data_IF_822894663191
#
_entry.id   IF_822894663191
#
_cell.length_a   1.000
_cell.length_b   1.000
_cell.length_c   1.000
_cell.angle_alpha   90.00
_cell.angle_beta   90.00
_cell.angle_gamma   90.00
#
_symmetry.space_group_name_H-M   'P 1'
#
loop_
_entity.id
_entity.type
_entity.pdbx_description
1 polymer ?
#
# COMPACT_ATOMS: atom_id res chain seq x y z
N UNK A 1 -21.46 22.36 4.64
CA UNK A 1 -21.74 22.62 3.79
C UNK A 1 -19.80 23.67 3.65
N UNK A 2 -19.40 24.04 4.83
CA UNK A 2 -18.22 24.28 5.31
C UNK A 2 -16.94 23.64 4.61
N UNK A 3 -16.89 22.37 5.00
CA UNK A 3 -16.26 21.20 4.48
C UNK A 3 -16.00 20.41 2.65
N UNK A 4 -17.00 20.93 2.39
CA UNK A 4 -17.46 20.30 1.13
C UNK A 4 -16.75 21.30 -0.09
N UNK A 5 -17.11 22.13 0.06
CA UNK A 5 -16.53 23.85 -0.43
C UNK A 5 -14.78 24.31 -0.22
N UNK A 6 -14.35 23.99 0.74
CA UNK A 6 -12.91 23.25 1.04
C UNK A 6 -12.38 22.44 0.23
N UNK A 7 -12.73 21.43 -0.12
CA UNK A 7 -12.64 19.72 -1.07
C UNK A 7 -12.62 20.88 -2.05
N UNK A 8 -14.06 21.00 -2.77
CA UNK A 8 -14.29 21.23 -4.35
C UNK A 8 -13.05 22.64 -4.65
N UNK A 9 -12.79 23.23 -3.59
CA UNK A 9 -11.86 24.56 -3.68
C UNK A 9 -10.02 24.05 -4.21
N UNK A 10 -9.70 23.08 -3.09
CA UNK A 10 -8.63 21.86 -3.68
C UNK A 10 -8.62 21.48 -4.11
N UNK A 11 -9.90 20.94 -5.59
CA UNK A 11 -10.07 20.19 -6.36
C UNK A 11 -9.88 21.41 -7.61
N UNK A 12 -10.48 22.11 -7.19
CA UNK A 12 -10.28 23.33 -8.35
C UNK A 12 -9.06 24.05 -8.19
N UNK A 13 -8.37 24.09 -7.47
CA UNK A 13 -6.63 24.60 -7.56
C UNK A 13 -6.19 23.86 -8.01
N UNK A 14 -6.29 22.63 -7.73
CA UNK A 14 -5.39 21.20 -8.35
C UNK A 14 -5.67 21.18 -9.85
N UNK A 15 -7.41 21.47 -10.33
CA UNK A 15 -7.98 22.02 -11.94
C UNK A 15 -6.77 22.77 -12.61
N UNK A 16 -7.01 24.23 -11.94
CA UNK A 16 -6.49 25.01 -12.31
C UNK A 16 -5.15 25.50 -12.52
N UNK A 17 -4.36 24.69 -12.10
CA UNK A 17 -3.03 24.57 -12.42
C UNK A 17 -2.17 23.22 -13.44
N UNK A 18 -2.97 22.36 -13.13
CA UNK A 18 -2.94 21.21 -14.49
C UNK A 18 -3.23 22.20 -15.90
N UNK A 19 -4.30 23.13 -15.93
CA UNK A 19 -5.05 24.15 -17.20
C UNK A 19 -3.99 24.72 -17.28
N UNK A 20 -3.13 25.61 -16.59
CA UNK A 20 -1.65 26.57 -16.40
C UNK A 20 -0.99 25.98 -17.39
N UNK A 21 -0.79 24.46 -16.80
CA UNK A 21 0.80 23.58 -17.31
C UNK A 21 0.32 23.66 -18.55
N UNK A 22 -0.61 22.63 -19.20
CA UNK A 22 -1.26 22.19 -20.27
C UNK A 22 -1.11 23.45 -21.16
N UNK A 23 -1.57 24.88 -21.17
CA UNK A 23 -2.18 25.85 -22.27
C UNK A 23 -0.31 26.85 -21.88
N UNK A 24 0.51 26.73 -21.10
CA UNK A 24 1.38 27.24 -21.15
C UNK A 24 2.53 26.02 -22.15
N UNK A 25 2.37 24.93 -22.46
CA UNK A 25 3.32 23.76 -22.85
C UNK A 25 2.47 24.26 -24.50
N UNK A 26 1.69 23.90 -24.55
CA UNK A 26 0.81 24.09 -25.87
C UNK A 26 1.14 25.92 -26.97
N UNK A 27 1.07 26.59 -26.10
CA UNK A 27 1.43 27.49 -26.51
C UNK A 27 2.99 28.21 -26.76
N UNK A 28 3.90 27.35 -25.85
CA UNK A 28 5.60 27.89 -26.48
C UNK A 28 5.75 26.56 -27.70
N UNK A 29 4.81 25.96 -27.40
CA UNK A 29 5.00 24.97 -28.81
C UNK A 29 4.58 25.31 -30.21
N UNK A 30 4.14 25.89 -30.45
CA UNK A 30 3.26 26.78 -32.07
C UNK A 30 4.61 26.72 -32.76
N UNK A 31 4.50 26.44 -33.92
CA UNK A 31 5.41 26.28 -34.99
C UNK A 31 6.43 27.79 -35.71
N UNK A 32 5.57 28.83 -35.13
CA UNK A 32 5.73 29.96 -35.77
C UNK A 32 7.15 30.42 -34.78
N UNK A 33 7.08 30.05 -33.20
CA UNK A 33 8.04 30.29 -32.71
C UNK A 33 9.37 29.47 -32.42
N UNK A 34 9.60 28.15 -33.98
CA UNK A 34 9.95 27.44 -34.04
C UNK A 34 11.33 27.97 -34.60
N UNK A 35 11.14 29.25 -35.57
CA UNK A 35 11.63 30.12 -36.50
C UNK A 35 12.98 30.81 -35.90
N UNK A 36 13.06 31.07 -34.68
CA UNK A 36 13.86 31.88 -34.12
C UNK A 36 13.86 31.00 -32.46
N UNK A 37 15.61 30.54 -31.95
CA UNK A 37 15.34 29.80 -30.93
C UNK A 37 15.25 30.73 -29.84
N UNK A 38 14.44 30.65 -28.83
CA UNK A 38 13.96 31.19 -27.75
C UNK A 38 14.21 30.29 -26.03
N UNK A 39 15.10 30.74 -25.86
CA UNK A 39 15.12 29.79 -24.10
C UNK A 39 14.05 30.16 -23.61
N UNK A 40 13.30 31.30 -23.38
CA UNK A 40 12.03 31.42 -22.61
C UNK A 40 11.24 30.64 -22.67
N UNK A 41 10.94 30.42 -24.29
CA UNK A 41 9.85 29.68 -24.77
C UNK A 41 10.08 28.04 -24.31
N UNK A 42 11.31 27.87 -24.87
CA UNK A 42 11.69 26.45 -24.00
C UNK A 42 11.60 25.58 -22.82
N UNK A 43 11.76 27.16 -21.78
CA UNK A 43 11.61 27.07 -20.53
C UNK A 43 10.49 27.08 -20.18
N UNK A 44 9.16 27.60 -20.78
CA UNK A 44 7.65 27.66 -20.12
C UNK A 44 6.92 26.41 -21.27
N UNK A 45 7.50 25.97 -21.72
CA UNK A 45 6.75 24.45 -22.36
C UNK A 45 7.34 23.69 -21.59
N UNK A 46 8.80 23.40 -21.18
CA UNK A 46 9.20 22.09 -20.00
C UNK A 46 8.76 22.84 -18.77
N UNK A 47 8.39 23.85 -18.51
CA UNK A 47 7.50 24.28 -17.03
C UNK A 47 6.14 23.62 -17.27
N UNK A 48 5.16 24.49 -18.22
CA UNK A 48 3.73 23.43 -18.69
C UNK A 48 3.97 22.05 -18.81
N UNK A 49 4.83 20.92 -19.52
CA UNK A 49 4.61 19.95 -19.29
C UNK A 49 4.73 19.14 -18.09
N UNK A 50 6.18 19.32 -17.10
CA UNK A 50 6.28 19.19 -15.78
C UNK A 50 5.16 19.54 -14.63
N UNK A 51 4.13 20.51 -14.75
CA UNK A 51 3.19 20.84 -14.26
C UNK A 51 2.05 20.10 -14.65
N UNK A 52 1.95 20.25 -15.73
CA UNK A 52 0.47 19.76 -15.87
C UNK A 52 0.91 17.90 -15.53
N UNK A 53 1.49 17.42 -16.22
CA UNK A 53 2.14 15.52 -15.44
C UNK A 53 1.80 15.45 -14.19
N UNK A 54 2.28 16.58 -13.32
CA UNK A 54 2.05 16.25 -12.12
C UNK A 54 0.73 16.67 -11.53
N UNK A 55 0.08 17.40 -12.05
CA UNK A 55 -1.64 17.71 -11.43
C UNK A 55 -2.60 17.04 -12.05
N UNK A 56 -2.24 16.28 -13.17
CA UNK A 56 -2.93 15.14 -13.98
C UNK A 56 -2.35 13.71 -12.72
N UNK A 57 -1.34 13.61 -12.36
CA UNK A 57 -1.40 12.28 -11.33
C UNK A 57 -1.76 12.16 -10.26
N UNK A 58 -2.31 13.40 -9.83
CA UNK A 58 -2.58 13.91 -8.24
C UNK A 58 -3.81 13.36 -8.40
N UNK A 59 -4.47 12.89 -8.95
CA UNK A 59 -6.16 12.20 -9.20
C UNK A 59 -6.22 10.74 -10.25
N UNK A 60 -5.05 10.26 -10.72
CA UNK A 60 -5.52 8.99 -11.18
C UNK A 60 -4.57 8.02 -10.41
N UNK A 61 -5.23 6.69 -10.46
CA UNK A 61 -4.97 5.53 -10.48
C UNK A 61 -3.80 5.32 -11.64
N UNK A 62 -2.64 4.76 -10.99
CA UNK A 62 -1.69 4.17 -11.81
C UNK A 62 -1.78 2.71 -12.18
N UNK A 63 -1.67 2.75 -13.46
CA UNK A 63 -1.72 1.00 -13.39
C UNK A 63 -0.52 0.64 -13.04
N UNK A 64 -0.91 -1.41 -12.66
CA UNK A 64 0.19 -2.07 -12.35
C UNK A 64 1.59 -2.25 -13.23
N UNK A 65 0.71 -1.96 -14.24
CA UNK A 65 2.05 -1.97 -15.39
C UNK A 65 3.26 -3.31 -15.41
N UNK A 66 2.51 -4.19 -15.12
CA UNK A 66 3.21 -5.75 -15.26
C UNK A 66 2.40 -6.19 -16.26
N UNK A 67 2.77 -6.30 -17.26
CA UNK A 67 2.60 -7.15 -18.55
C UNK A 67 2.83 -8.57 -18.76
N UNK A 68 4.28 -8.99 -18.96
CA UNK A 68 5.01 -9.25 -18.95
C UNK A 68 6.21 -10.04 -17.85
N UNK A 69 6.34 -10.85 -17.28
CA UNK A 69 7.74 -11.41 -16.64
C UNK A 69 8.19 -12.80 -16.96
N UNK A 70 9.85 -12.13 -17.80
CA UNK A 70 10.34 -13.34 -18.26
C UNK A 70 11.14 -14.52 -16.82
N UNK A 71 10.51 -15.95 -16.70
CA UNK A 71 10.82 -16.87 -16.07
C UNK A 71 12.51 -17.43 -16.78
N UNK A 72 12.65 -17.99 -15.90
CA UNK A 72 13.92 -18.81 -15.82
C UNK A 72 13.77 -20.11 -17.01
N UNK A 73 12.72 -20.37 -17.74
CA UNK A 73 12.30 -21.01 -19.31
C UNK A 73 13.35 -20.50 -20.32
N UNK A 74 13.63 -19.08 -19.86
CA UNK A 74 14.29 -18.15 -21.18
C UNK A 74 12.62 -17.52 -21.54
N UNK A 75 11.50 -17.61 -21.80
CA UNK A 75 10.45 -17.55 -22.02
C UNK A 75 9.71 -15.95 -20.87
N UNK A 76 8.95 -15.00 -22.23
CA UNK A 76 8.35 -14.36 -21.56
C UNK A 76 6.35 -14.32 -21.40
N UNK A 77 6.17 -14.71 -19.88
CA UNK A 77 5.19 -15.11 -19.73
C UNK A 77 3.98 -13.74 -19.80
N UNK A 78 2.70 -13.75 -19.94
CA UNK A 78 1.84 -12.58 -20.08
C UNK A 78 1.29 -12.78 -18.39
N UNK A 79 1.32 -11.84 -18.22
CA UNK A 79 0.89 -11.70 -16.15
C UNK A 79 -0.82 -10.69 -16.81
N UNK A 80 -1.90 -11.58 -16.02
CA UNK A 80 -3.46 -11.01 -16.27
C UNK A 80 -3.61 -10.83 -14.44
N UNK A 81 -3.84 -9.85 -14.62
CA UNK A 81 -4.66 -8.86 -13.40
C UNK A 81 -6.13 -9.65 -12.75
N UNK A 82 -6.55 -11.05 -12.45
CA UNK A 82 -7.61 -11.33 -12.13
C UNK A 82 -8.44 -11.12 -10.55
N UNK A 83 -9.95 -10.11 -10.76
CA UNK A 83 -10.27 -9.96 -9.45
C UNK A 83 -10.87 -11.49 -8.67
N UNK A 84 -10.36 -11.72 -7.50
CA UNK A 84 -10.78 -12.71 -6.78
C UNK A 84 -11.89 -12.76 -6.33
N UNK A 85 -12.12 -11.55 -5.53
CA UNK A 85 -12.78 -10.85 -4.48
C UNK A 85 -13.09 -9.58 -4.91
N UNK A 86 -14.54 -9.18 -5.29
CA UNK A 86 -14.30 -8.01 -5.20
C UNK A 86 -15.47 -6.98 -3.77
N UNK A 87 -15.05 -6.09 -3.43
CA UNK A 87 -15.81 -5.34 -2.43
C UNK A 87 -15.85 -4.06 -2.44
N UNK A 88 -16.70 -3.27 -1.44
CA UNK A 88 -16.82 -1.81 -2.28
C UNK A 88 -15.44 -0.45 -1.63
N UNK A 89 -14.82 -1.01 -0.46
CA UNK A 89 -13.56 -0.58 -0.09
C UNK A 89 -12.23 -0.79 -0.69
N UNK A 90 -12.64 -2.16 -1.42
CA UNK A 90 -11.81 -2.79 -1.74
C UNK A 90 -11.26 -4.36 -2.59
N UNK A 91 -10.28 -4.44 -3.33
CA UNK A 91 -10.72 -5.74 -4.03
C UNK A 91 -9.57 -6.65 -3.01
N UNK A 92 -9.42 -7.89 -3.93
CA UNK A 92 -8.78 -8.96 -3.79
C UNK A 92 -8.50 -9.46 -5.31
N UNK A 93 -6.82 -8.94 -5.74
CA UNK A 93 -6.60 -9.58 -6.45
C UNK A 93 -5.75 -10.35 -7.12
N UNK A 94 -5.38 -11.16 -8.28
CA UNK A 94 -4.38 -12.30 -8.24
C UNK A 94 -3.92 -11.63 -9.85
N UNK A 95 -2.17 -12.18 -9.21
CA UNK A 95 -1.52 -11.55 -10.61
C UNK A 95 -1.52 -13.26 -11.63
N UNK A 96 -2.27 -13.54 -12.13
CA UNK A 96 -1.96 -14.84 -13.01
C UNK A 96 -1.18 -14.97 -14.32
N UNK A 97 0.10 -15.70 -14.37
CA UNK A 97 0.62 -15.84 -14.99
C UNK A 97 0.83 -16.94 -16.10
N UNK A 98 0.39 -16.99 -17.74
CA UNK A 98 0.13 -17.61 -18.46
C UNK A 98 0.75 -18.49 -18.69
N UNK A 99 0.96 -19.79 -18.86
CA UNK A 99 1.83 -20.86 -19.54
C UNK A 99 3.04 -21.09 -18.47
N UNK A 100 2.90 -20.57 -17.24
CA UNK A 100 3.76 -20.94 -16.14
C UNK A 100 3.22 -22.02 -15.09
N UNK A 101 4.18 -23.07 -14.61
CA UNK A 101 3.46 -23.73 -13.69
C UNK A 101 2.99 -22.95 -12.23
N UNK A 102 2.49 -23.58 -11.78
CA UNK A 102 1.28 -22.91 -10.34
C UNK A 102 2.43 -23.18 -9.51
N UNK A 103 3.11 -21.44 -9.06
CA UNK A 103 4.64 -21.60 -8.03
C UNK A 103 3.73 -21.93 -6.58
N UNK A 104 4.54 -22.78 -5.83
CA UNK A 104 4.38 -23.31 -4.61
C UNK A 104 3.82 -22.88 -3.64
N UNK A 105 4.32 -21.26 -3.16
CA UNK A 105 4.10 -20.18 -2.80
C UNK A 105 2.52 -19.20 -3.22
N UNK A 106 1.81 -19.58 -2.16
CA UNK A 106 0.87 -18.44 -2.24
C UNK A 106 1.10 -17.61 -1.55
N UNK A 107 0.89 -16.30 -1.74
CA UNK A 107 1.61 -14.90 -0.82
C UNK A 107 -0.07 -13.91 -0.91
N UNK A 108 -0.48 -13.51 0.16
CA UNK A 108 -1.18 -12.32 0.16
C UNK A 108 -0.54 -11.37 0.45
N UNK A 109 -0.30 -10.13 0.13
CA UNK A 109 0.55 -9.19 0.19
C UNK A 109 -0.54 -7.64 0.57
N UNK A 110 -1.11 -7.66 1.58
CA UNK A 110 -1.65 -6.92 1.86
C UNK A 110 -1.04 -5.01 1.66
N UNK A 111 -1.43 -4.83 0.86
CA UNK A 111 -1.20 -3.13 0.70
C UNK A 111 -1.08 -2.09 1.41
N UNK A 112 -0.59 -1.20 1.95
CA UNK A 112 -0.82 -0.09 2.68
C UNK A 112 -2.40 1.07 2.03
N UNK A 113 -2.93 1.55 2.96
CA UNK A 113 -3.78 2.63 2.54
C UNK A 113 -3.28 3.53 2.98
N UNK A 114 -2.13 4.12 2.93
CA UNK A 114 -1.36 5.45 3.64
C UNK A 114 -1.35 6.35 2.88
N UNK A 115 -2.24 6.57 2.14
CA UNK A 115 -2.66 7.98 1.06
C UNK A 115 -2.47 7.63 -0.29
N UNK A 116 -1.25 6.45 -0.56
CA UNK A 116 -1.03 5.70 -2.30
C UNK A 116 -2.30 4.63 -2.52
N UNK A 117 -2.07 4.45 -4.00
CA UNK A 117 -2.90 2.95 -4.05
C UNK A 117 -1.46 1.58 -4.28
N UNK A 118 -2.01 0.61 -4.07
CA UNK A 118 -1.40 -0.60 -3.77
C UNK A 118 -0.73 -0.34 -5.32
N UNK A 119 -0.19 -0.19 -6.10
CA UNK A 119 0.76 0.28 -6.95
C UNK A 119 1.98 0.52 -6.56
N UNK A 120 2.19 1.43 -5.13
CA UNK A 120 3.40 1.61 -4.59
C UNK A 120 4.41 0.28 -4.14
N UNK A 121 3.33 -1.04 -4.10
CA UNK A 121 4.17 -2.01 -3.84
C UNK A 121 4.48 -2.79 -5.37
N UNK A 122 4.08 -2.35 -6.99
CA UNK A 122 4.48 -2.98 -8.14
C UNK A 122 5.73 -3.61 -7.52
N UNK A 123 6.98 -2.77 -7.57
CA UNK A 123 8.08 -3.47 -7.46
C UNK A 123 8.58 -4.63 -6.67
N UNK A 124 7.78 -4.82 -5.60
CA UNK A 124 7.58 -6.21 -4.70
C UNK A 124 6.97 -6.96 -5.34
N UNK A 125 5.63 -6.79 -5.86
CA UNK A 125 4.67 -7.93 -6.83
C UNK A 125 5.60 -8.58 -7.61
N UNK A 126 6.50 -7.60 -8.84
CA UNK A 126 6.97 -8.54 -9.54
C UNK A 126 8.24 -8.82 -9.48
N UNK A 127 8.98 -8.81 -8.03
CA UNK A 127 9.69 -9.74 -7.25
C UNK A 127 9.44 -10.79 -6.31
N UNK A 128 8.17 -11.01 -6.15
CA UNK A 128 7.57 -12.22 -5.67
C UNK A 128 6.68 -12.84 -6.73
N UNK A 129 6.31 -12.16 -7.85
CA UNK A 129 5.84 -12.86 -8.86
C UNK A 129 6.54 -14.33 -9.93
N UNK A 130 8.45 -14.24 -9.49
CA UNK A 130 9.49 -14.89 -9.77
C UNK A 130 9.28 -16.56 -9.05
N UNK A 131 8.44 -16.20 -8.46
CA UNK A 131 8.45 -17.88 -7.13
C UNK A 131 7.53 -18.32 -6.18
N UNK A 132 6.77 -16.76 -6.45
CA UNK A 132 5.13 -16.91 -5.91
C UNK A 132 3.64 -16.73 -6.50
N UNK A 133 2.64 -16.94 -6.34
CA UNK A 133 0.91 -16.98 -6.68
C UNK A 133 1.08 -15.90 -6.22
N UNK A 134 0.90 -14.21 -6.24
CA UNK A 134 0.90 -13.12 -5.48
C UNK A 134 -0.62 -12.61 -6.08
N UNK A 135 -1.48 -12.92 -4.53
CA UNK A 135 -2.67 -12.02 -4.54
C UNK A 135 -2.36 -11.02 -3.64
N UNK A 136 -3.08 -9.61 -3.89
CA UNK A 136 -2.66 -8.16 -3.56
C UNK A 136 -3.96 -7.96 -2.65
N UNK A 137 -4.21 -7.17 -1.83
CA UNK A 137 -5.57 -5.97 -1.41
C UNK A 137 -4.85 -5.00 -2.16
N UNK A 138 -6.19 -4.74 -2.86
CA UNK A 138 -5.84 -3.58 -4.09
C UNK A 138 -7.74 -2.68 -3.58
N UNK A 139 -6.99 -1.46 -2.54
CA UNK A 139 -7.75 -0.48 -2.19
C UNK A 139 -8.28 0.63 -3.08
N UNK A 140 -9.76 0.40 -2.91
CA UNK A 140 -10.40 1.63 -3.43
C UNK A 140 -10.33 3.06 -2.71
N UNK A 141 -10.54 4.42 -3.69
CA UNK A 141 -10.28 5.73 -3.41
C UNK A 141 -11.55 6.17 -2.93
N UNK A 142 -11.99 6.93 -1.54
CA UNK A 142 -12.76 7.04 -0.42
C UNK A 142 -13.71 7.48 -1.11
N UNK A 143 -13.57 8.86 -2.37
CA UNK A 143 -14.21 9.50 -3.12
C UNK A 143 -15.14 9.24 -4.17
N UNK A 144 -14.61 8.03 -4.61
CA UNK A 144 -15.46 7.16 -5.56
C UNK A 144 -16.21 6.22 -5.09
N UNK A 145 -16.60 6.20 -3.86
CA UNK A 145 -17.16 5.52 -3.04
C UNK A 145 -18.42 5.67 -2.42
N UNK A 146 -20.28 5.51 -2.99
CA UNK A 146 -21.08 5.95 -2.58
C UNK A 146 -21.28 6.06 -1.32
N UNK A 147 -21.75 6.94 -0.26
CA UNK A 147 -22.16 7.14 0.91
C UNK A 147 -23.01 5.85 1.23
N UNK A 148 -24.08 5.53 0.10
CA UNK A 148 -24.44 4.27 0.39
C UNK A 148 -24.17 3.13 0.94
N UNK A 149 -22.40 3.10 0.51
CA UNK A 149 -22.00 1.49 0.66
C UNK A 149 -21.30 1.74 2.28
N UNK A 150 -21.58 2.42 3.17
CA UNK A 150 -21.80 2.51 5.11
C UNK A 150 -20.32 3.01 5.38
N UNK A 151 -19.74 3.01 6.54
CA UNK A 151 -18.76 3.22 6.99
C UNK A 151 -17.24 2.33 6.85
N UNK A 152 -16.33 2.64 6.82
CA UNK A 152 -15.17 1.73 6.80
C UNK A 152 -14.09 2.47 7.81
N UNK A 153 -14.13 1.76 8.94
CA UNK A 153 -13.15 1.83 9.77
C UNK A 153 -11.78 0.92 9.53
N UNK A 154 -11.00 0.72 10.91
CA UNK A 154 -9.99 0.18 11.15
C UNK A 154 -10.32 -1.94 11.36
N UNK A 155 -11.85 -1.71 12.14
CA UNK A 155 -12.23 -3.10 12.29
C UNK A 155 -12.97 -3.37 11.10
N UNK A 156 -13.44 -2.50 10.56
CA UNK A 156 -13.83 -2.85 9.21
C UNK A 156 -12.73 -3.58 7.85
N UNK A 157 -11.16 -2.57 8.19
CA UNK A 157 -10.37 -3.01 7.38
C UNK A 157 -9.94 -4.40 7.73
N UNK A 158 -9.62 -5.18 9.17
CA UNK A 158 -9.58 -5.85 9.85
C UNK A 158 -10.18 -7.14 9.38
N UNK A 159 -11.53 -7.18 9.32
CA UNK A 159 -12.78 -7.99 8.52
C UNK A 159 -12.18 -8.27 7.45
N UNK A 160 -11.65 -7.22 6.48
CA UNK A 160 -11.72 -7.36 5.22
C UNK A 160 -10.93 -8.31 5.00
N UNK A 161 -9.24 -8.02 5.73
CA UNK A 161 -8.30 -9.28 5.55
C UNK A 161 -8.71 -10.47 6.36
N UNK A 162 -9.22 -10.52 7.34
CA UNK A 162 -10.03 -12.35 7.63
C UNK A 162 -10.96 -12.50 6.52
N UNK A 163 -11.46 -12.02 6.04
CA UNK A 163 -12.31 -12.50 4.68
C UNK A 163 -11.36 -13.14 3.57
N UNK A 164 -10.47 -11.92 3.18
CA UNK A 164 -9.76 -12.38 2.47
C UNK A 164 -8.88 -13.58 2.19
N UNK A 165 -8.06 -13.52 3.89
CA UNK A 165 -7.87 -14.89 3.98
C UNK A 165 -8.46 -15.91 4.27
N UNK A 166 -9.56 -15.91 4.63
CA UNK A 166 -10.81 -17.03 4.37
C UNK A 166 -10.98 -17.79 3.45
N UNK A 167 -10.88 -16.55 1.84
CA UNK A 167 -11.15 -17.13 0.68
C UNK A 167 -9.58 -17.68 -0.08
N UNK A 168 -8.76 -17.29 0.31
CA UNK A 168 -7.66 -18.10 -0.23
C UNK A 168 -7.25 -19.26 0.54
N UNK A 169 -7.97 -19.05 1.82
CA UNK A 169 -8.02 -20.63 2.45
C UNK A 169 -6.73 -20.66 3.58
N UNK A 170 -6.47 -21.97 4.09
CA UNK A 170 -4.95 -21.86 5.03
C UNK A 170 -3.70 -22.05 4.39
N UNK A 171 -3.86 -22.34 3.36
CA UNK A 171 -2.02 -22.38 2.60
C UNK A 171 -1.61 -21.08 1.99
N UNK A 172 -2.16 -20.22 2.33
CA UNK A 172 -1.60 -18.64 1.81
C UNK A 172 -0.38 -18.81 3.14
N UNK A 173 0.69 -17.23 2.54
CA UNK A 173 1.65 -16.64 3.39
C UNK A 173 0.95 -15.21 3.43
N UNK A 174 0.98 -14.89 4.68
CA UNK A 174 0.57 -13.62 4.17
C UNK A 174 1.70 -12.40 4.92
N UNK A 175 1.91 -11.12 3.57
CA UNK A 175 3.15 -10.24 4.21
C UNK A 175 2.00 -8.90 3.92
N UNK A 176 2.35 -8.39 5.38
CA UNK A 176 1.57 -7.12 5.76
C UNK A 176 3.08 -5.91 5.74
N UNK A 177 2.64 -4.79 4.92
CA UNK A 177 3.81 -4.08 4.85
C UNK A 177 3.61 -2.47 5.22
N UNK A 178 3.74 -1.98 6.56
CA UNK A 178 3.89 -0.79 6.37
C UNK A 178 2.20 -0.91 7.42
N UNK A 179 1.93 0.37 7.07
CA UNK A 179 0.22 0.96 8.04
C UNK A 179 -0.44 -0.48 8.54
N UNK A 180 -0.61 -1.44 7.43
CA UNK A 180 -1.60 -2.77 7.67
C UNK A 180 -1.38 -3.69 9.00
N UNK A 181 0.29 -3.81 9.30
CA UNK A 181 0.40 -4.65 9.74
C UNK A 181 -0.03 -4.54 11.32
N UNK A 182 -0.15 -4.29 12.13
CA UNK A 182 -1.24 -4.33 13.24
C UNK A 182 -2.41 -4.41 13.37
N UNK A 183 -3.21 -4.34 12.07
CA UNK A 183 -4.57 -5.11 11.77
C UNK A 183 -4.49 -5.91 11.21
N UNK A 184 -3.36 -6.82 10.53
CA UNK A 184 -3.10 -8.32 9.78
C UNK A 184 -2.88 -8.76 10.87
N UNK A 185 -2.20 -8.35 11.99
CA UNK A 185 -1.70 -9.53 13.45
C UNK A 185 -3.04 -9.14 13.91
N UNK A 186 -3.77 -8.37 13.88
CA UNK A 186 -5.23 -9.19 14.68
C UNK A 186 -6.18 -9.90 13.74
N UNK A 187 -6.05 -9.38 12.37
CA UNK A 187 -7.14 -10.11 12.14
C UNK A 187 -6.59 -12.19 12.25
N UNK A 188 -5.18 -12.33 12.33
CA UNK A 188 -4.89 -13.64 12.04
C UNK A 188 -5.30 -14.24 13.51
N UNK A 189 -5.14 -13.05 14.80
CA UNK A 189 -4.96 -13.75 15.54
C UNK A 189 -6.69 -13.73 15.55
N UNK A 190 -7.83 -13.33 15.47
CA UNK A 190 -9.10 -13.20 15.44
C UNK A 190 -9.51 -14.35 14.59
N UNK A 191 -9.06 -15.10 12.98
CA UNK A 191 -8.84 -16.34 12.87
C UNK A 191 -8.65 -17.39 13.52
N UNK A 192 -7.54 -16.93 14.47
CA UNK A 192 -6.59 -18.11 15.20
C UNK A 192 -7.81 -18.51 16.23
N UNK A 193 -8.55 -17.66 16.91
CA UNK A 193 -9.59 -17.93 17.73
C UNK A 193 -10.85 -18.43 17.32
N UNK A 194 -11.54 -17.77 16.02
CA UNK A 194 -12.85 -18.12 15.75
C UNK A 194 -12.68 -19.29 15.03
N UNK A 195 -11.92 -18.82 13.77
CA UNK A 195 -12.12 -20.26 12.99
C UNK A 195 -10.46 -20.63 12.28
N UNK A 196 -10.02 -21.43 13.37
CA UNK A 196 -8.75 -21.62 13.06
C UNK A 196 -7.98 -22.88 12.18
N UNK A 197 -9.29 -23.06 11.33
CA UNK A 197 -8.72 -23.81 10.14
C UNK A 197 -8.45 -23.15 8.79
N UNK A 198 -9.10 -21.78 9.03
CA UNK A 198 -8.76 -20.94 8.16
C UNK A 198 -7.70 -20.02 8.21
N UNK A 199 -6.64 -20.09 9.19
CA UNK A 199 -5.22 -19.28 9.53
C UNK A 199 -4.61 -19.63 8.68
N UNK A 200 -3.51 -18.56 8.11
CA UNK A 200 -2.37 -18.61 7.21
C UNK A 200 -1.62 -19.41 7.87
N UNK A 201 -0.31 -20.10 6.60
CA UNK A 201 1.19 -20.69 7.45
C UNK A 201 1.69 -19.97 8.04
N UNK A 202 1.87 -18.86 7.33
CA UNK A 202 2.90 -17.53 8.03
C UNK A 202 2.40 -16.11 7.99
N UNK A 203 2.58 -15.05 8.87
CA UNK A 203 2.36 -14.04 9.00
C UNK A 203 3.78 -13.35 8.28
N UNK A 204 4.28 -12.21 7.80
CA UNK A 204 5.38 -11.33 8.06
C UNK A 204 5.05 -10.12 7.81
N UNK A 205 5.28 -9.44 8.67
CA UNK A 205 4.92 -8.08 9.35
C UNK A 205 6.20 -7.01 8.66
N UNK A 206 6.43 -6.01 8.30
CA UNK A 206 7.12 -5.30 7.24
C UNK A 206 6.97 -3.71 7.66
N UNK A 207 7.91 -3.39 8.71
CA UNK A 207 7.94 -1.85 8.95
C UNK A 207 6.74 -1.44 9.19
N UNK A 208 5.83 -2.26 10.76
CA UNK A 208 4.73 -1.62 10.81
C UNK A 208 4.40 -1.35 12.53
N UNK A 209 3.85 -0.59 12.52
CA UNK A 209 3.45 0.40 14.54
C UNK A 209 3.06 -0.53 14.75
N UNK A 210 3.06 -1.94 15.38
CA UNK A 210 2.41 -2.78 16.14
C UNK A 210 2.64 -2.02 17.54
N UNK A 211 3.92 -1.38 18.12
CA UNK A 211 4.33 -0.35 19.06
C UNK A 211 4.80 0.71 19.15
N UNK A 212 3.55 1.63 18.21
CA UNK A 212 4.08 3.21 18.32
C UNK A 212 5.10 3.61 19.41
N UNK A 213 4.77 3.52 20.21
CA UNK A 213 5.65 4.04 21.42
C UNK A 213 6.67 3.25 22.17
N UNK A 214 7.15 2.29 21.37
CA UNK A 214 8.34 1.61 21.32
C UNK A 214 9.44 2.18 21.20
N UNK A 215 9.57 3.52 20.30
CA UNK A 215 10.68 4.08 19.87
C UNK A 215 9.90 5.17 18.94
N UNK A 216 10.24 6.49 19.61
CA UNK A 216 9.89 7.44 18.68
C UNK A 216 10.35 7.95 17.41
N UNK A 217 9.01 8.46 16.35
CA UNK A 217 9.31 9.12 15.33
C UNK A 217 8.83 10.69 15.16
N UNK A 218 9.04 11.14 13.90
CA UNK A 218 7.95 12.79 13.78
C UNK A 218 6.78 11.90 13.79
N UNK A 219 6.26 10.97 12.77
CA UNK A 219 4.77 10.64 12.34
C UNK A 219 4.23 10.08 14.07
N UNK A 220 4.84 9.58 15.00
CA UNK A 220 4.14 8.84 16.50
C UNK A 220 4.07 10.51 17.05
N UNK A 221 5.14 11.27 17.05
CA UNK A 221 5.17 12.80 18.21
C UNK A 221 4.47 13.65 17.34
N UNK A 222 3.62 13.88 16.11
CA UNK A 222 2.99 14.16 15.54
C UNK A 222 1.70 13.92 16.58
N UNK A 223 1.61 12.18 16.38
CA UNK A 223 -0.08 11.78 17.03
C UNK A 223 -0.12 11.55 18.28
N UNK A 224 0.72 12.12 19.50
CA UNK A 224 0.84 12.52 20.17
C UNK A 224 0.59 14.09 20.58
N UNK A 225 0.61 14.79 19.74
CA UNK A 225 0.77 16.27 20.51
C UNK A 225 -0.70 16.55 19.52
N UNK A 226 -1.26 15.86 18.56
CA UNK A 226 -2.32 16.76 18.34
C UNK A 226 -3.32 16.12 19.11
N UNK A 227 -4.75 16.68 18.91
CA UNK A 227 -5.64 16.03 19.75
C UNK A 227 -6.76 15.57 18.71
N UNK A 228 -7.31 14.94 18.51
CA UNK A 228 -8.72 14.70 18.12
C UNK A 228 -9.82 15.31 17.19
N UNK A 229 -10.06 16.21 18.14
CA UNK A 229 -10.41 17.47 17.98
C UNK A 229 -9.98 18.24 16.78
N UNK A 230 -8.57 18.37 16.64
CA UNK A 230 -7.98 19.20 16.24
C UNK A 230 -7.81 18.22 14.79
N UNK A 231 -7.89 17.27 14.63
CA UNK A 231 -7.80 16.19 13.27
C UNK A 231 -8.82 16.46 12.49
N UNK A 232 -10.40 16.18 13.62
CA UNK A 232 -11.39 15.92 13.06
C UNK A 232 -11.17 17.77 12.13
N UNK A 233 -10.99 18.40 12.57
CA UNK A 233 -11.67 19.85 11.75
C UNK A 233 -10.71 20.00 11.20
N UNK A 234 -9.42 20.02 11.38
CA UNK A 234 -8.20 20.16 10.15
C UNK A 234 -7.44 19.53 8.66
N UNK A 235 -8.27 18.13 9.16
CA UNK A 235 -7.86 16.74 8.41
C UNK A 235 -8.60 16.56 7.75
N UNK A 236 -9.99 16.42 8.21
CA UNK A 236 -11.51 15.84 7.27
C UNK A 236 -11.88 16.70 6.32
N UNK A 237 -12.60 16.29 5.50
CA UNK A 237 -12.93 17.04 4.52
C UNK A 237 -14.17 15.83 4.54
N UNK A 238 -14.93 17.22 3.74
CA UNK A 238 -16.40 16.11 2.45
C UNK A 238 -16.13 16.07 1.36
N UNK A 239 -16.39 14.92 0.74
CA UNK A 239 -15.97 14.67 -0.53
C UNK A 239 -16.88 15.82 -1.56
N UNK A 240 -16.71 16.38 -2.81
CA UNK A 240 -17.50 17.13 -3.03
C UNK A 240 -18.21 17.05 -4.75
N UNK A 241 -18.65 17.35 -5.54
CA UNK A 241 -19.79 16.58 -6.35
C UNK A 241 -19.32 15.92 -7.08
N UNK A 242 -17.98 16.47 -7.69
CA UNK A 242 -17.77 15.24 -8.82
C UNK A 242 -17.51 13.94 -8.77
N UNK A 243 -17.36 13.39 -7.91
CA UNK A 243 -17.56 12.28 -7.37
C UNK A 243 -18.26 11.34 -6.01
N UNK A 244 -18.28 10.44 -7.10
CA UNK A 244 -19.54 9.37 -6.72
C UNK A 244 -20.11 9.47 -4.71
N UNK A 245 -18.44 9.77 -4.14
CA UNK A 245 -19.14 9.73 -2.83
C UNK A 245 -19.20 11.10 -2.34
N UNK A 246 -19.45 11.45 -3.02
CA UNK A 246 -20.01 13.10 -2.59
C UNK A 246 -20.76 13.37 -0.98
N UNK A 247 -19.98 13.74 -0.29
CA UNK A 247 -20.68 14.40 1.08
C UNK A 247 -20.26 13.07 1.71
N UNK A 248 -19.48 12.05 1.81
CA UNK A 248 -18.68 11.61 2.36
C UNK A 248 -17.62 12.07 3.26
N UNK A 249 -16.98 11.24 4.36
CA UNK A 249 -16.18 12.21 4.75
C UNK A 249 -14.97 10.91 4.86
N UNK A 250 -13.99 12.40 4.74
CA UNK A 250 -12.42 11.52 4.13
C UNK A 250 -11.66 12.24 4.67
N UNK A 251 -10.45 12.02 4.69
CA UNK A 251 -8.79 12.49 5.01
C UNK A 251 -8.53 12.57 3.39
N UNK A 252 -9.00 13.49 2.59
CA UNK A 252 -8.44 14.02 0.96
C UNK A 252 -6.62 13.39 1.07
N UNK A 253 -6.31 12.72 0.01
CA UNK A 253 -5.32 12.43 -0.85
C UNK A 253 -4.56 13.75 -1.02
N UNK A 254 -4.78 14.60 -1.37
CA UNK A 254 -4.27 15.56 -1.69
C UNK A 254 -3.58 16.32 -0.51
N UNK A 255 -4.45 16.79 0.33
CA UNK A 255 -4.17 16.88 1.98
C UNK A 255 -3.35 16.31 2.10
N UNK A 256 -3.18 15.43 2.29
CA UNK A 256 -2.20 13.76 2.69
C UNK A 256 -0.67 14.64 2.33
N UNK A 257 -0.59 14.37 0.88
CA UNK A 257 -0.01 14.85 -0.19
C UNK A 257 1.04 16.11 0.08
N UNK A 258 0.04 16.99 0.21
CA UNK A 258 0.77 18.26 0.92
C UNK A 258 1.62 18.03 2.21
N UNK A 259 0.87 17.12 2.92
CA UNK A 259 1.81 16.83 4.27
C UNK A 259 2.75 16.49 3.76
N UNK A 260 3.19 14.97 3.17
CA UNK A 260 4.16 14.34 2.58
C UNK A 260 5.40 15.37 2.29
N UNK A 261 4.95 15.90 1.20
CA UNK A 261 5.66 17.01 0.62
C UNK A 261 6.41 18.47 1.31
N UNK A 262 5.51 18.50 2.45
CA UNK A 262 6.26 19.94 3.03
C UNK A 262 6.97 19.33 3.80
N UNK A 263 7.42 18.02 4.51
CA UNK A 263 8.06 17.18 5.25
C UNK A 263 9.53 17.68 4.60
N UNK A 264 9.84 17.53 3.35
CA UNK A 264 10.76 17.60 2.92
C UNK A 264 11.09 18.64 1.45
N UNK A 265 10.05 19.92 1.79
CA UNK A 265 9.73 20.40 0.64
C UNK A 265 11.21 21.06 -0.50
N UNK A 266 11.77 21.58 0.44
CA UNK A 266 13.39 22.15 -0.51
C UNK A 266 13.98 20.81 -1.57
N UNK A 267 13.66 19.57 -1.29
CA UNK A 267 14.33 18.49 -1.59
C UNK A 267 13.24 18.45 -2.90
N UNK A 268 12.08 18.63 -2.41
CA UNK A 268 10.88 18.34 -3.64
C UNK A 268 10.77 19.58 -4.81
N UNK A 269 11.15 20.76 -4.46
CA UNK A 269 11.10 21.88 -5.10
C UNK A 269 12.56 21.71 -6.02
N UNK A 270 13.63 21.55 -5.45
CA UNK A 270 14.68 21.13 -6.32
C UNK A 270 14.72 20.20 -7.43
N UNK A 271 14.00 18.88 -6.99
CA UNK A 271 13.28 17.97 -8.30
C UNK A 271 12.67 18.68 -9.15
N UNK A 272 11.81 19.02 -8.96
CA UNK A 272 10.55 19.33 -9.64
C UNK A 272 11.64 20.55 -10.33
N UNK A 273 12.37 21.85 -9.96
CA UNK A 273 12.80 22.45 -10.67
C UNK A 273 14.21 21.87 -11.81
N UNK A 274 14.87 20.66 -10.79
CA UNK A 274 15.89 19.93 -12.24
C UNK A 274 15.12 19.48 -12.92
N UNK A 275 13.98 18.83 -12.66
CA UNK A 275 13.11 18.01 -13.86
C UNK A 275 12.82 19.17 -15.50
N UNK A 276 12.08 20.18 -14.87
CA UNK A 276 12.14 21.52 -15.63
C UNK A 276 13.71 22.09 -16.61
N UNK A 277 14.74 21.65 -15.82
CA UNK A 277 15.59 22.05 -16.61
C UNK A 277 16.21 20.41 -17.94
N UNK A 278 16.14 19.71 -17.16
CA UNK A 278 16.09 18.56 -18.11
C UNK A 278 15.29 18.40 -18.95
N UNK A 279 14.08 18.77 -19.17
CA UNK A 279 12.91 18.48 -19.99
C UNK A 279 13.65 19.65 -21.22
N UNK A 280 13.55 20.59 -20.26
CA UNK A 280 14.01 21.89 -21.79
C UNK A 280 15.17 21.97 -22.52
N UNK A 281 16.23 21.18 -22.07
CA UNK A 281 17.58 20.07 -22.27
C UNK A 281 17.18 19.22 -23.60
N UNK A 282 16.08 18.60 -23.22
CA UNK A 282 15.73 17.37 -24.19
C UNK A 282 16.43 16.22 -23.76
N UNK A 283 16.67 16.18 -21.89
CA UNK A 283 17.88 15.15 -21.49
C UNK A 283 16.23 14.32 -20.34
N UNK A 284 15.34 14.76 -20.69
CA UNK A 284 14.28 13.75 -20.05
C UNK A 284 13.24 13.17 -20.85
N UNK A 285 13.19 12.15 -20.22
CA UNK A 285 11.84 11.14 -20.99
C UNK A 285 10.86 10.60 -19.92
N UNK A 286 9.62 10.15 -21.25
CA UNK A 286 8.56 9.68 -20.26
C UNK A 286 8.46 8.61 -18.90
N UNK A 287 9.88 7.50 -19.52
CA UNK A 287 10.17 6.76 -18.59
C UNK A 287 11.39 7.01 -17.78
N UNK A 288 11.98 7.97 -17.31
CA UNK A 288 12.97 8.36 -16.65
C UNK A 288 12.95 8.14 -15.18
N UNK A 289 13.71 7.98 -14.79
CA UNK A 289 13.55 8.02 -13.09
C UNK A 289 12.96 9.06 -12.24
N UNK A 290 13.05 10.28 -12.57
CA UNK A 290 12.19 11.10 -11.73
C UNK A 290 10.69 11.02 -12.19
N UNK A 291 10.58 10.96 -13.66
CA UNK A 291 9.24 10.57 -13.73
C UNK A 291 8.39 9.42 -13.36
N UNK A 292 8.90 8.01 -13.05
CA UNK A 292 8.55 6.83 -12.47
C UNK A 292 8.56 6.91 -11.23
N UNK A 293 9.42 8.10 -10.63
CA UNK A 293 9.03 7.91 -9.13
C UNK A 293 8.06 9.22 -8.73
N UNK A 294 8.08 9.82 -9.50
CA UNK A 294 6.78 10.97 -9.19
C UNK A 294 5.16 10.63 -9.64
N UNK A 295 5.36 10.03 -10.97
CA UNK A 295 4.04 9.28 -11.38
C UNK A 295 3.26 8.72 -9.99
N UNK A 296 4.18 7.66 -9.33
CA UNK A 296 4.02 6.81 -8.30
C UNK A 296 3.40 7.85 -6.93
N UNK A 297 4.87 8.64 -6.95
CA UNK A 297 4.28 9.55 -5.24
C UNK A 297 3.06 10.43 -5.12
N UNK A 298 2.95 11.09 -6.55
CA UNK A 298 1.42 12.23 -6.86
C UNK A 298 0.59 11.21 -6.70
N UNK A 299 0.26 10.32 -7.42
CA UNK A 299 -0.53 8.87 -7.04
C UNK A 299 -1.42 8.51 -6.27
N UNK A 300 -1.89 9.55 -5.27
CA UNK A 300 -2.85 9.66 -3.79
C UNK A 300 -4.12 9.29 -4.43
N UNK A 301 -5.07 8.69 -3.13
CA UNK A 301 -6.27 8.50 -2.91
C UNK A 301 -6.71 8.63 -1.60
N UNK A 302 -8.12 9.35 -1.53
CA UNK A 302 -8.93 9.54 -0.44
C UNK A 302 -8.79 8.44 0.73
N UNK A 303 -8.53 8.47 1.95
CA UNK A 303 -9.08 7.56 2.98
C UNK A 303 -10.45 8.03 3.45
N UNK A 304 -11.36 7.26 4.22
CA UNK A 304 -12.46 6.99 4.91
C UNK A 304 -12.20 7.99 6.32
N UNK A 305 -12.79 9.23 6.93
CA UNK A 305 -12.44 9.89 7.97
C UNK A 305 -12.49 8.89 9.17
N UNK A 306 -13.52 7.87 9.00
CA UNK A 306 -13.55 7.01 10.00
C UNK A 306 -12.39 5.56 10.20
N UNK A 307 -11.89 5.31 9.07
CA UNK A 307 -10.63 4.66 9.05
C UNK A 307 -9.07 5.51 9.96
N UNK A 308 -9.11 6.80 9.25
CA UNK A 308 -8.30 7.56 9.72
C UNK A 308 -7.82 7.63 11.06
N UNK A 309 -9.37 8.42 11.67
CA UNK A 309 -9.37 8.64 13.23
C UNK A 309 -9.72 7.67 14.07
N UNK A 310 -9.98 6.40 13.19
CA UNK A 310 -10.12 5.41 14.53
C UNK A 310 -8.45 5.00 14.20
N UNK A 311 -7.54 4.73 13.50
CA UNK A 311 -6.08 4.67 13.31
C UNK A 311 -5.28 5.36 14.22
N UNK A 312 -5.52 6.89 14.31
CA UNK A 312 -4.72 7.48 14.98
C UNK A 312 -5.02 7.52 16.34
N UNK A 313 -6.24 7.65 16.88
CA UNK A 313 -7.12 7.30 18.21
C UNK A 313 -6.69 5.99 19.08
N UNK A 314 -6.91 4.53 18.11
CA UNK A 314 -6.96 3.23 18.64
C UNK A 314 -5.33 2.44 18.60
N UNK A 315 -4.74 3.09 17.70
CA UNK A 315 -3.19 2.23 17.45
C UNK A 315 -2.43 3.42 17.98
N UNK A 316 -2.60 4.72 17.79
CA UNK A 316 -0.97 5.36 17.92
C UNK A 316 -1.25 6.34 19.27
N UNK A 317 -2.73 6.68 19.47
CA UNK A 317 -2.93 7.05 20.79
C UNK A 317 -3.33 5.84 21.99
N UNK A 318 -3.90 5.35 21.43
CA UNK A 318 -4.64 3.87 22.33
C UNK A 318 -3.72 2.96 22.72
N UNK A 319 -2.79 2.88 21.74
CA UNK A 319 -2.05 1.59 21.72
C UNK A 319 -2.57 0.14 21.95
N UNK A 320 -4.21 0.18 21.43
CA UNK A 320 -4.72 -0.89 22.01
C UNK A 320 -4.42 -2.18 20.99
N UNK A 321 -3.34 -2.04 19.78
CA UNK A 321 -2.41 -3.49 19.29
C UNK A 321 -1.62 -3.97 20.80
N UNK A 322 -0.99 -2.82 20.68
CA UNK A 322 0.57 -2.94 21.59
C UNK A 322 -0.10 -3.46 23.40
N UNK A 323 -1.13 -2.85 23.57
CA UNK A 323 -1.76 -3.64 25.11
C UNK A 323 -2.95 -4.84 24.96
N UNK A 324 -2.60 -5.41 23.73
CA UNK A 324 -3.43 -6.81 23.34
C UNK A 324 -5.06 -6.55 23.73
N UNK A 325 -5.70 -5.53 23.70
CA UNK A 325 -6.76 -5.03 23.93
C UNK A 325 -7.73 -4.60 22.75
N UNK A 326 -6.98 -4.69 21.49
CA UNK A 326 -8.13 -4.32 20.29
C UNK A 326 -9.61 -4.95 20.09
N UNK A 327 -10.69 -4.61 19.76
CA UNK A 327 -11.91 -5.19 19.84
C UNK A 327 -12.20 -4.98 18.51
N UNK A 328 -13.12 -5.82 17.82
CA UNK A 328 -13.83 -6.21 17.02
C UNK A 328 -15.44 -5.90 17.23
N UNK A 329 -16.03 -5.26 16.69
CA UNK A 329 -17.30 -5.57 17.22
C UNK A 329 -18.22 -6.22 18.50
N UNK A 330 -16.87 -5.27 19.27
CA UNK A 330 -17.36 -5.28 20.95
C UNK A 330 -16.03 -6.81 21.25
N UNK A 331 -15.83 -7.86 20.39
CA UNK A 331 -14.93 -9.30 20.59
C UNK A 331 -13.89 -8.38 20.63
N UNK A 332 -12.99 -8.74 22.09
CA UNK A 332 -11.58 -8.73 21.98
C UNK A 332 -10.65 -9.70 21.76
N UNK A 333 -9.43 -9.17 20.45
CA UNK A 333 -9.08 -9.95 20.15
C UNK A 333 -7.68 -10.23 20.77
N UNK A 334 -7.68 -11.38 20.86
CA UNK A 334 -6.66 -11.96 21.86
C UNK A 334 -5.41 -12.30 21.43
N UNK A 335 -4.19 -11.66 20.76
CA UNK A 335 -3.36 -11.92 20.13
C UNK A 335 -2.01 -13.13 20.38
N UNK A 336 -2.43 -13.23 21.91
CA UNK A 336 -2.12 -14.89 22.01
C UNK A 336 -2.84 -16.22 21.61
N UNK A 337 -3.79 -15.74 21.21
CA UNK A 337 -4.33 -17.39 20.39
C UNK A 337 -3.28 -17.55 18.62
N UNK A 338 -2.94 -16.82 18.09
CA UNK A 338 -1.71 -17.22 17.38
C UNK A 338 -0.96 -18.39 17.82
N UNK A 339 -1.44 -19.87 17.80
CA UNK A 339 -0.56 -20.47 18.41
C UNK A 339 0.09 -21.78 17.28
N UNK A 340 -0.27 -21.77 15.80
CA UNK A 340 0.13 -22.11 14.73
C UNK A 340 0.94 -21.47 13.05
N UNK A 341 0.36 -20.02 13.62
CA UNK A 341 1.37 -19.27 12.16
C UNK A 341 2.09 -18.59 12.84
N UNK A 342 3.36 -19.17 11.93
CA UNK A 342 4.53 -19.04 11.97
C UNK A 342 4.75 -16.83 12.02
N UNK A 343 5.06 -16.52 12.86
CA UNK A 343 5.08 -14.91 12.81
C UNK A 343 6.29 -14.63 12.65
N UNK A 344 7.24 -13.12 11.60
CA UNK A 344 8.39 -12.84 10.80
C UNK A 344 7.89 -11.18 11.15
N UNK A 345 9.25 -10.63 11.49
CA UNK A 345 8.74 -9.14 11.67
C UNK A 345 10.39 -8.58 10.82
N UNK A 346 10.02 -7.65 10.09
CA UNK A 346 11.18 -7.07 9.52
C UNK A 346 11.06 -5.55 9.59
N UNK A 347 12.35 -4.97 10.26
CA UNK A 347 12.59 -3.74 10.51
C UNK A 347 13.90 -3.44 9.80
N UNK A 348 13.81 -1.76 9.47
CA UNK A 348 15.22 -0.65 8.80
C UNK A 348 15.59 -0.05 9.56
N UNK A 349 17.18 -0.80 9.48
CA UNK A 349 17.71 0.01 10.71
C UNK A 349 17.62 1.53 11.02
N UNK A 350 17.68 1.98 9.35
CA UNK A 350 17.56 3.87 9.22
C UNK A 350 16.12 4.24 9.30
N UNK A 351 14.81 3.39 9.27
CA UNK A 351 13.37 3.88 8.72
C UNK A 351 12.98 4.64 9.89
N UNK A 352 12.61 5.87 9.31
CA UNK A 352 12.25 7.21 10.03
C UNK A 352 10.99 7.27 10.27
N UNK A 353 9.98 6.37 10.01
CA UNK A 353 8.28 6.05 10.13
C UNK A 353 8.12 5.53 11.26
N UNK A 354 8.83 3.97 10.63
CA UNK A 354 8.10 3.00 11.97
C UNK A 354 9.35 2.76 12.18
N UNK A 355 10.52 3.10 13.50
CA UNK A 355 11.73 3.17 13.59
C UNK A 355 11.70 1.53 14.35
N UNK A 356 12.86 0.85 14.32
CA UNK A 356 13.50 -0.44 14.78
C UNK A 356 12.88 -0.31 16.33
N UNK A 357 12.35 -1.78 16.91
CA UNK A 357 11.30 -1.88 17.94
C UNK A 357 9.73 -1.72 18.07
N UNK A 358 9.18 -1.18 16.75
CA UNK A 358 7.96 -1.26 16.79
C UNK A 358 6.97 -2.09 16.12
N UNK A 359 7.78 -2.54 15.35
CA UNK A 359 7.29 -3.78 14.23
C UNK A 359 7.53 -5.19 15.34
N UNK A 360 9.10 -5.31 15.39
CA UNK A 360 9.54 -6.43 17.04
C UNK A 360 8.88 -6.62 17.77
N UNK A 361 7.97 -5.99 18.11
CA UNK A 361 7.14 -6.19 19.42
C UNK A 361 5.77 -7.01 19.12
N UNK A 362 5.37 -7.35 17.65
CA UNK A 362 4.67 -8.60 17.62
C UNK A 362 4.93 -9.62 18.18
N UNK A 363 6.04 -10.47 18.31
CA UNK A 363 6.51 -11.07 18.42
C UNK A 363 6.50 -11.70 20.25
N UNK A 364 6.55 -10.53 20.99
CA UNK A 364 6.14 -10.27 22.33
C UNK A 364 4.45 -10.88 22.70
N UNK A 365 3.74 -10.48 22.11
CA UNK A 365 2.56 -10.51 21.84
C UNK A 365 2.02 -11.87 21.34
N UNK A 366 2.42 -12.13 20.26
CA UNK A 366 2.28 -13.70 20.58
C UNK A 366 2.43 -14.69 21.44
N UNK A 367 1.97 -14.50 22.25
CA UNK A 367 2.28 -15.36 23.59
C UNK A 367 2.28 -16.34 23.81
N UNK A 368 1.03 -17.20 22.76
CA UNK A 368 0.49 -18.55 22.70
C UNK A 368 1.58 -19.17 21.43
N UNK A 369 2.26 -18.68 20.55
CA UNK A 369 3.53 -19.19 19.63
C UNK A 369 4.68 -19.23 20.24
N UNK A 370 4.91 -20.99 19.92
CA UNK A 370 6.22 -21.17 20.15
C UNK A 370 7.58 -20.14 19.47
N UNK A 371 8.77 -19.96 20.43
CA UNK A 371 9.94 -19.45 20.08
C UNK A 371 10.82 -20.00 18.80
N UNK A 372 10.65 -20.84 18.33
CA UNK A 372 10.76 -21.46 16.88
C UNK A 372 10.02 -21.44 15.79
N UNK A 373 8.70 -20.76 16.17
CA UNK A 373 8.40 -20.10 14.87
C UNK A 373 7.95 -18.60 15.12
N UNK A 374 8.50 -17.99 15.77
CA UNK A 374 8.97 -16.74 15.88
C UNK A 374 10.74 -16.66 15.10
N UNK A 375 10.59 -14.87 14.06
CA UNK A 375 11.47 -14.72 13.64
C UNK A 375 11.56 -12.87 13.46
N UNK A 376 12.62 -12.74 13.56
CA UNK A 376 12.82 -10.98 13.12
C UNK A 376 14.40 -10.91 12.49
N UNK A 377 14.24 -9.95 11.66
CA UNK A 377 15.36 -9.24 10.67
C UNK A 377 15.61 -7.93 10.88
N UNK A 378 16.19 -7.49 11.22
CA UNK A 378 16.80 -6.04 10.99
C UNK A 378 17.56 -5.31 9.89
N UNK A 379 17.11 -4.82 8.78
CA UNK A 379 18.00 -4.60 7.76
C UNK A 379 19.13 -3.25 8.31
N UNK A 380 20.14 -3.11 8.68
CA UNK A 380 20.41 -1.72 8.84
C UNK A 380 20.68 -0.94 8.37
N UNK A 381 20.94 -1.10 7.33
CA UNK A 381 21.31 0.67 6.14
C UNK A 381 19.63 1.00 5.52
N UNK A 382 18.49 -0.04 5.27
CA UNK A 382 17.45 0.44 4.99
C UNK A 382 16.45 1.64 5.87
N UNK A 383 16.34 2.43 5.11
CA UNK A 383 14.89 3.41 5.37
C UNK A 383 13.72 2.64 5.03
N UNK A 384 12.29 3.44 5.54
CA UNK A 384 11.12 2.87 5.32
C UNK A 384 10.89 2.13 4.01
N UNK A 385 10.86 2.72 3.13
CA UNK A 385 11.10 2.29 1.59
C UNK A 385 11.89 0.96 1.36
N UNK A 386 13.26 0.75 1.73
CA UNK A 386 13.77 -0.08 1.42
C UNK A 386 13.83 -0.98 2.03
N UNK A 387 12.82 -1.54 2.82
CA UNK A 387 12.57 -2.81 3.84
C UNK A 387 11.58 -3.57 2.58
N UNK A 388 10.93 -2.94 1.31
CA UNK A 388 9.96 -3.55 0.62
C UNK A 388 10.02 -3.09 -0.51
N UNK A 389 10.77 -2.29 -0.85
CA UNK A 389 11.47 -2.34 -2.08
C UNK A 389 13.00 -1.84 -2.86
N UNK A 390 12.98 -1.69 -3.85
CA UNK A 390 14.64 -1.50 -3.90
C UNK A 390 15.65 -2.42 -3.75
N UNK A 391 17.05 -1.79 -3.82
CA UNK A 391 17.98 -2.79 -3.93
C UNK A 391 18.02 -3.82 -2.39
N UNK A 392 17.65 -3.33 -0.98
CA UNK A 392 17.60 -3.76 0.08
C UNK A 392 16.97 -5.22 0.07
N UNK A 393 15.59 -4.86 -0.30
CA UNK A 393 14.57 -5.72 -0.62
C UNK A 393 14.75 -6.74 -1.63
N UNK A 394 15.20 -6.53 -2.43
CA UNK A 394 15.53 -7.79 -3.60
C UNK A 394 16.66 -8.37 -3.14
N UNK A 395 17.69 -8.43 -2.71
CA UNK A 395 18.79 -8.97 -2.42
C UNK A 395 19.23 -9.62 -0.64
N UNK A 396 18.30 -8.62 0.08
CA UNK A 396 18.80 -9.07 1.64
C UNK A 396 16.90 -9.75 2.26
N UNK A 397 16.24 -8.94 1.90
CA UNK A 397 14.98 -9.08 2.68
C UNK A 397 13.98 -10.11 1.62
N UNK A 398 14.24 -10.29 0.86
CA UNK A 398 13.12 -11.28 0.12
C UNK A 398 13.40 -12.42 0.38
N UNK A 399 14.53 -12.56 -0.26
CA UNK A 399 15.39 -14.16 0.00
C UNK A 399 15.03 -14.48 1.55
N UNK A 400 15.13 -13.72 2.67
CA UNK A 400 15.13 -14.87 4.41
C UNK A 400 13.80 -14.01 4.63
N UNK A 401 12.58 -13.66 3.93
CA UNK A 401 11.42 -13.72 3.57
C UNK A 401 10.83 -14.93 3.32
N UNK A 402 11.60 -15.56 1.97
CA UNK A 402 11.15 -16.85 1.12
C UNK A 402 11.45 -17.94 2.08
N UNK A 403 12.68 -17.93 2.36
CA UNK A 403 13.42 -19.26 3.48
C UNK A 403 12.59 -18.97 4.82
N UNK A 404 12.01 -17.86 5.63
CA UNK A 404 10.98 -18.64 6.48
C UNK A 404 9.41 -19.07 5.67
N UNK A 405 9.35 -18.76 4.76
CA UNK A 405 8.10 -19.51 4.29
C UNK A 405 8.11 -21.05 3.89
N UNK A 406 9.37 -20.97 3.30
CA UNK A 406 9.89 -22.61 3.58
C UNK A 406 10.28 -23.35 4.42
N UNK A 407 10.62 -22.44 5.37
CA UNK A 407 11.21 -23.57 6.95
C UNK A 407 9.79 -23.77 7.32
N UNK A 408 8.68 -23.17 7.05
CA UNK A 408 7.53 -23.18 7.70
C UNK A 408 6.51 -23.88 6.75
N UNK A 409 7.03 -24.76 5.42
CA UNK A 409 6.01 -25.35 4.51
C UNK A 409 5.46 -26.79 5.34
N UNK A 410 4.65 -27.17 5.45
CA UNK A 410 4.01 -28.66 6.10
C UNK A 410 4.11 -29.00 4.57
N UNK A 411 4.60 -30.26 4.59
CA UNK A 411 4.37 -31.91 3.67
C UNK A 411 3.34 -31.14 2.57
N UNK A 412 3.41 -31.03 1.38
CA UNK A 412 2.18 -31.08 0.86
C UNK A 412 1.06 -32.33 0.97
N UNK A 413 -0.12 -32.30 1.43
CA UNK A 413 -1.01 -32.97 1.25
C UNK A 413 -1.31 -33.67 -0.19
N UNK A 414 -0.95 -35.15 0.02
CA UNK A 414 -0.67 -35.31 -1.17
C UNK A 414 -2.35 -35.71 -1.70
N UNK A 415 -2.35 -34.47 -3.10
CA UNK A 415 -3.58 -34.88 -3.64
C UNK A 415 -4.57 -35.79 -4.29
N UNK A 416 -6.24 -35.63 -3.78
CA UNK A 416 -6.50 -37.10 -3.08
C UNK A 416 -6.45 -37.47 -4.86
N UNK A 417 -6.25 -38.95 -4.92
CA UNK A 417 -6.38 -38.91 -7.23
C UNK A 417 -7.31 -38.44 -7.18
N UNK A 418 -7.53 -38.31 -8.38
CA UNK A 418 -9.12 -38.09 -9.07
C UNK A 418 -9.38 -39.66 -9.60
N UNK A 419 -11.12 -39.41 -8.75
CA UNK A 419 -11.92 -40.53 -8.72
C UNK A 419 -12.16 -40.89 -10.10
N UNK A 420 -11.29 -41.91 -10.37
CA UNK A 420 -11.30 -42.55 -11.93
C UNK A 420 -12.78 -43.34 -11.82
N UNK A 421 -13.90 -42.82 -11.81
CA UNK A 421 -15.27 -43.70 -12.08
C UNK A 421 -14.70 -44.36 -13.23
N UNK A 422 -14.18 -45.56 -13.54
CA UNK A 422 -14.60 -46.86 -14.38
C UNK A 422 -16.17 -46.77 -14.52
N UNK A 423 -16.67 -46.17 -15.72
CA UNK A 423 -17.78 -46.62 -16.14
C UNK A 423 -17.87 -47.88 -16.55
N UNK A 424 -18.45 -48.91 -16.05
CA UNK A 424 -18.62 -50.13 -16.21
C UNK A 424 -20.00 -50.17 -17.04
N UNK A 425 -19.96 -50.81 -18.17
CA UNK A 425 -20.76 -52.01 -18.79
C UNK A 425 -22.34 -50.93 -19.64
N UNK A 426 -21.97 -51.66 -20.70
CA UNK A 426 -23.84 -51.09 -21.39
C UNK A 426 -23.29 -51.72 -22.83
#
# INVERSE_FOLDING_TARGET
MRYMATYDLMESLRNANQWLGASALSFASYPMFSLVPNPALQWMAAWGEVTERSYQRMVSKPDWGIRTFTHEDGRDHLVNIETVVSRPFGDLIHFSVAGREEQPRKVMLVAPMSGHYATLLRSTVKSLLVNCEVYVTDWHNARDIPVSEGKFDIEDYTLYLVDFMKELGPDINVIAVCQPAPLTLAATAYLAELEPEAQPRTLTLIGGPIDPDATPTDVTDFGRRVTMGQLEETMIQRVGFKYKGVGRQVYPGLLQLASFVSMNAERHAKAFTDQIMRVSQGDASDHDAHNRFYDEYLAVMDMTAEFYLSTVERIFKGLEIAQNRFEIKGHRVDLGKITKVAVKTVEGGKDDISAPGQCVAALDLCTGLPDHMKASYLEPEAGHYGIFAGRSWRNNIRPVVLDFIDANARPARAAKPANRNIAANG
#
